data_IF_041071482975
#
_entry.id   IF_041071482975
#
_cell.length_a   1.000
_cell.length_b   1.000
_cell.length_c   1.000
_cell.angle_alpha   90.00
_cell.angle_beta   90.00
_cell.angle_gamma   90.00
#
_symmetry.space_group_name_H-M   'P 1'
#
loop_
_entity.id
_entity.type
_entity.pdbx_description
1 polymer ?
#
# COMPACT_ATOMS: atom_id res chain seq x y z
N UNK A 1 -43.81 4.86 28.86
CA UNK A 1 -42.43 5.54 27.95
C UNK A 1 -41.27 5.45 28.26
N UNK A 2 -40.66 5.48 29.07
CA UNK A 2 -39.29 5.95 29.81
C UNK A 2 -38.45 4.37 29.64
N UNK A 3 -39.13 3.64 29.40
CA UNK A 3 -38.17 2.03 29.17
C UNK A 3 -38.01 1.97 28.10
N UNK A 4 -38.71 2.44 27.00
CA UNK A 4 -38.14 2.33 25.65
C UNK A 4 -37.35 3.38 24.73
N UNK A 5 -37.25 4.65 25.65
CA UNK A 5 -36.24 5.40 25.47
C UNK A 5 -34.88 5.01 25.91
N UNK A 6 -34.60 4.18 26.70
CA UNK A 6 -33.80 3.55 27.28
C UNK A 6 -33.07 2.59 26.26
N UNK A 7 -34.36 1.48 25.62
CA UNK A 7 -33.74 0.73 25.03
C UNK A 7 -32.57 1.37 23.04
N UNK A 8 -33.33 2.65 23.43
CA UNK A 8 -33.04 3.21 22.00
C UNK A 8 -31.88 4.23 22.42
N UNK A 9 -31.23 4.16 23.29
CA UNK A 9 -30.00 4.45 24.30
C UNK A 9 -28.80 3.38 23.37
N UNK A 10 -29.23 2.47 23.81
CA UNK A 10 -28.14 1.09 23.88
C UNK A 10 -27.79 0.73 22.83
N UNK A 11 -29.01 1.17 21.90
CA UNK A 11 -28.29 0.53 20.33
C UNK A 11 -27.71 1.58 19.73
N UNK A 12 -27.39 2.84 20.17
CA UNK A 12 -26.60 3.77 19.29
C UNK A 12 -25.33 3.55 20.35
N UNK A 13 -24.74 2.51 20.84
CA UNK A 13 -23.71 2.04 21.69
C UNK A 13 -22.70 0.77 20.83
N UNK A 14 -23.84 0.33 20.30
CA UNK A 14 -23.24 -0.90 19.56
C UNK A 14 -22.25 -0.93 18.28
N UNK A 15 -22.25 0.26 17.61
CA UNK A 15 -21.27 0.81 16.31
C UNK A 15 -20.37 0.97 16.36
N UNK A 16 -19.53 0.57 17.10
CA UNK A 16 -18.32 0.87 16.48
C UNK A 16 -17.14 -0.70 16.55
N UNK A 17 -17.74 -1.57 15.36
CA UNK A 17 -16.74 -2.90 15.20
C UNK A 17 -15.76 -2.30 14.72
N UNK A 18 -14.83 -1.31 15.17
CA UNK A 18 -13.22 -1.60 14.55
C UNK A 18 -12.16 -2.70 14.57
N UNK A 19 -12.88 -3.48 13.22
CA UNK A 19 -11.96 -4.24 13.40
C UNK A 19 -10.78 -4.12 13.14
N UNK A 20 -9.61 -4.12 14.38
CA UNK A 20 -8.56 -4.23 14.27
C UNK A 20 -7.75 -4.21 13.07
N UNK A 21 -7.10 -3.43 12.77
CA UNK A 21 -5.96 -3.44 11.39
C UNK A 21 -4.90 -4.54 11.64
N UNK A 22 -5.13 -5.50 11.63
CA UNK A 22 -3.60 -6.68 11.17
C UNK A 22 -2.83 -6.04 10.91
N UNK A 23 -1.78 -5.98 12.31
CA UNK A 23 -0.39 -5.56 12.04
C UNK A 23 0.72 -6.40 11.95
N UNK A 24 1.48 -6.68 11.11
CA UNK A 24 2.43 -6.98 10.83
C UNK A 24 4.10 -6.16 9.95
N UNK A 25 5.10 -7.05 10.90
CA UNK A 25 6.32 -6.70 10.61
C UNK A 25 6.71 -7.36 9.54
N UNK A 26 7.87 -6.62 8.58
CA UNK A 26 8.06 -7.35 7.35
C UNK A 26 9.38 -6.78 7.10
N UNK A 27 10.30 -7.48 6.58
CA UNK A 27 11.95 -6.80 5.92
C UNK A 27 11.60 -6.44 4.93
N UNK A 28 10.86 -7.46 3.95
CA UNK A 28 10.64 -7.24 2.32
C UNK A 28 9.33 -8.33 1.96
N UNK A 29 9.10 -7.65 0.68
CA UNK A 29 8.11 -9.08 -0.06
C UNK A 29 6.66 -8.07 -0.19
N UNK A 30 5.51 -8.89 -0.79
CA UNK A 30 4.41 -8.42 -0.96
C UNK A 30 3.29 -8.39 -0.06
N UNK A 31 2.50 -7.20 -0.36
CA UNK A 31 1.07 -6.84 0.10
C UNK A 31 0.08 -6.85 0.01
N UNK A 32 -0.73 -8.11 0.28
CA UNK A 32 -1.94 -8.58 -0.68
C UNK A 32 -2.97 -8.26 0.21
N UNK A 33 -3.14 -8.13 1.63
CA UNK A 33 -4.17 -7.78 2.05
C UNK A 33 -4.52 -6.66 2.91
N UNK A 34 -4.88 -6.25 3.30
CA UNK A 34 -5.27 -4.85 4.14
C UNK A 34 -4.85 -5.00 5.70
N UNK A 35 -3.99 -4.01 6.05
CA UNK A 35 -3.60 -4.41 7.30
C UNK A 35 -2.39 -2.88 6.99
N UNK A 36 -1.73 -3.08 8.53
CA UNK A 36 -0.46 -2.24 8.98
C UNK A 36 0.65 -2.88 8.72
N UNK A 37 1.77 -2.78 8.22
CA UNK A 37 2.91 -3.28 7.67
C UNK A 37 3.74 -2.54 8.28
N UNK A 38 4.95 -2.90 9.12
CA UNK A 38 5.79 -1.82 9.87
C UNK A 38 7.38 -2.80 9.31
N UNK A 39 7.91 -1.52 8.03
CA UNK A 39 9.18 -2.09 7.73
C UNK A 39 10.32 -1.80 8.70
N UNK A 40 11.15 -2.80 9.04
CA UNK A 40 12.24 -1.76 9.44
C UNK A 40 13.52 -1.51 8.96
N UNK A 41 14.08 -0.62 8.75
CA UNK A 41 15.11 0.22 7.82
C UNK A 41 16.50 0.42 8.51
N UNK A 42 17.43 -0.08 8.26
CA UNK A 42 19.04 -0.03 8.99
C UNK A 42 19.41 0.67 10.13
N UNK A 43 18.92 1.86 9.73
CA UNK A 43 18.76 3.46 10.41
C UNK A 43 18.36 3.54 11.30
N UNK A 44 17.19 2.26 12.05
CA UNK A 44 16.40 2.31 13.11
C UNK A 44 14.87 2.82 12.43
N UNK A 45 14.85 3.45 11.39
CA UNK A 45 13.60 4.27 11.14
C UNK A 45 12.65 3.05 11.00
N UNK A 46 11.39 2.84 11.37
CA UNK A 46 10.82 2.44 11.32
C UNK A 46 9.50 3.40 10.49
N UNK A 47 8.83 2.36 9.01
CA UNK A 47 8.07 3.15 8.20
C UNK A 47 7.05 2.00 8.12
N UNK A 48 6.01 2.50 8.45
CA UNK A 48 4.62 1.80 7.98
C UNK A 48 3.62 2.24 6.68
N UNK A 49 3.41 0.66 5.95
CA UNK A 49 2.57 0.73 5.25
C UNK A 49 1.28 0.20 5.64
N UNK A 50 0.42 1.41 5.52
CA UNK A 50 -1.04 0.97 5.49
C UNK A 50 -2.04 0.91 4.36
N UNK A 51 -2.27 -0.77 4.01
CA UNK A 51 -3.39 -0.80 2.98
C UNK A 51 -4.19 -0.66 3.91
N UNK A 52 -5.45 -0.03 2.74
CA UNK A 52 -6.58 -0.45 3.37
C UNK A 52 -7.84 -0.41 2.70
N UNK A 53 -8.89 -1.42 2.50
CA UNK A 53 -9.84 -1.51 1.54
C UNK A 53 -11.42 -0.85 2.35
N UNK A 54 -11.62 -0.31 1.37
CA UNK A 54 -12.65 0.96 1.51
C UNK A 54 -13.93 0.07 1.69
N UNK A 55 -15.73 0.24 1.81
CA UNK A 55 -16.78 -0.53 1.90
C UNK A 55 -17.18 -0.02 0.23
N UNK A 56 -16.54 0.40 -1.10
CA UNK A 56 -16.84 -0.25 -2.19
C UNK A 56 -15.73 -0.60 -3.03
N UNK A 57 -15.23 -1.47 -1.95
CA UNK A 57 -13.92 -2.57 -2.30
C UNK A 57 -12.52 -2.04 -2.83
N UNK A 58 -12.75 -0.45 -2.79
CA UNK A 58 -11.33 -0.20 -3.93
C UNK A 58 -10.24 -0.14 -2.74
N UNK A 59 -8.85 -0.40 -2.60
CA UNK A 59 -7.98 -0.89 -1.81
C UNK A 59 -6.83 0.70 -2.54
N UNK A 60 -6.26 0.88 -1.65
CA UNK A 60 -5.61 2.03 -1.07
C UNK A 60 -4.34 2.02 -0.47
N UNK A 61 -3.15 2.66 -0.60
CA UNK A 61 -2.15 2.28 0.31
C UNK A 61 -1.81 3.88 0.53
N UNK A 62 -0.73 3.90 1.96
CA UNK A 62 -0.10 5.09 2.33
C UNK A 62 1.01 4.58 2.79
N UNK A 63 2.17 5.41 3.02
CA UNK A 63 3.17 5.35 3.60
C UNK A 63 3.38 6.51 4.78
N UNK A 64 3.05 5.74 5.92
CA UNK A 64 3.77 6.89 7.26
C UNK A 64 4.97 6.56 8.14
N UNK A 65 4.99 7.71 8.83
CA UNK A 65 6.44 7.13 9.96
C UNK A 65 5.69 6.87 10.84
N UNK A 66 6.37 6.41 12.16
CA UNK A 66 6.11 5.74 12.87
C UNK A 66 5.36 6.58 13.82
N UNK A 67 4.40 7.77 13.94
CA UNK A 67 3.74 8.73 14.56
C UNK A 67 3.10 8.50 13.72
N UNK A 68 2.48 7.85 12.72
CA UNK A 68 1.31 8.08 12.06
C UNK A 68 0.69 8.95 10.65
N UNK A 69 2.37 10.09 10.68
CA UNK A 69 2.40 11.02 9.81
C UNK A 69 2.52 10.72 8.26
N UNK A 70 1.45 11.29 7.49
CA UNK A 70 1.94 10.40 6.15
C UNK A 70 2.63 11.27 5.29
N UNK A 71 3.33 10.27 5.11
CA UNK A 71 4.60 10.57 3.74
C UNK A 71 4.45 10.19 2.97
N UNK A 72 3.73 9.74 2.25
CA UNK A 72 3.18 9.08 0.97
C UNK A 72 1.51 8.68 0.92
N UNK A 73 0.50 9.32 -0.18
CA UNK A 73 -0.71 8.09 -0.49
C UNK A 73 -0.71 8.40 -1.87
N UNK A 74 -1.44 7.18 -2.28
CA UNK A 74 -1.71 6.69 -3.10
C UNK A 74 -3.24 7.71 -4.04
N UNK A 75 -3.28 8.10 -4.93
CA UNK A 75 -3.68 9.07 -5.54
C UNK A 75 -5.16 8.13 -5.66
N UNK A 76 -6.49 8.85 -5.03
CA UNK A 76 -7.29 8.25 -4.53
C UNK A 76 -8.86 8.18 -6.11
N UNK A 77 -8.57 8.34 -6.94
CA UNK A 77 -9.21 8.31 -7.98
C UNK A 77 -8.08 7.23 -8.74
N UNK A 78 -7.15 6.11 -8.44
CA UNK A 78 -6.34 5.24 -9.09
C UNK A 78 -5.82 4.30 -8.06
N UNK A 79 -6.91 4.08 -7.36
CA UNK A 79 -7.10 2.64 -6.34
C UNK A 79 -6.96 1.49 -7.20
N UNK A 80 -6.39 0.60 -6.41
CA UNK A 80 -6.53 -0.95 -6.72
C UNK A 80 -8.10 -1.95 -6.94
N UNK A 81 -7.96 -2.49 -7.69
CA UNK A 81 -9.24 -3.25 -7.50
C UNK A 81 -8.97 -4.17 -7.46
N UNK A 82 -10.03 -5.48 -6.36
CA UNK A 82 -10.01 -6.63 -6.44
C UNK A 82 -10.44 -7.77 -7.53
N UNK A 83 -10.52 -7.20 -8.33
CA UNK A 83 -11.21 -7.77 -9.68
C UNK A 83 -10.23 -7.24 -10.43
N UNK A 84 -9.14 -6.57 -10.30
CA UNK A 84 -8.05 -6.62 -11.54
C UNK A 84 -6.83 -6.71 -10.68
N UNK A 85 -5.53 -7.21 -11.88
CA UNK A 85 -4.66 -7.54 -11.59
C UNK A 85 -3.58 -6.47 -10.59
N UNK A 86 -3.33 -6.43 -9.89
CA UNK A 86 -2.34 -5.88 -8.87
C UNK A 86 -1.35 -6.27 -7.80
N UNK A 87 -0.12 -5.87 -7.86
CA UNK A 87 0.92 -6.40 -6.71
C UNK A 87 1.31 -5.01 -5.86
N UNK A 88 1.79 -5.57 -4.83
CA UNK A 88 2.52 -3.88 -4.05
C UNK A 88 3.58 -5.17 -3.38
N UNK A 89 4.62 -4.50 -3.30
CA UNK A 89 5.70 -5.03 -3.31
C UNK A 89 6.72 -3.80 -2.34
N UNK A 90 7.19 -4.21 -1.25
CA UNK A 90 7.99 -3.55 -0.15
C UNK A 90 9.52 -4.07 -0.58
N UNK A 91 10.59 -3.24 -0.48
CA UNK A 91 12.08 -4.03 -0.25
C UNK A 91 12.59 -3.37 0.99
N UNK A 92 13.51 -3.92 1.06
CA UNK A 92 14.49 -4.16 2.03
C UNK A 92 14.65 -2.54 2.97
N UNK A 93 15.19 -1.85 1.38
CA UNK A 93 15.01 0.17 1.85
C UNK A 93 13.58 0.65 2.24
N UNK A 94 12.57 -0.13 2.32
CA UNK A 94 11.39 0.47 2.60
C UNK A 94 10.70 1.01 1.14
N UNK A 95 11.24 1.18 0.35
CA UNK A 95 10.62 1.41 -1.06
C UNK A 95 9.50 0.70 -1.37
N UNK A 96 8.51 1.30 -1.75
CA UNK A 96 7.45 0.65 -2.47
C UNK A 96 7.21 0.17 -3.78
N UNK A 97 7.10 -0.95 -4.53
CA UNK A 97 7.23 -0.83 -6.14
C UNK A 97 5.63 -1.59 -6.41
N UNK A 98 4.58 -0.78 -7.23
CA UNK A 98 3.49 -1.21 -7.71
C UNK A 98 3.18 -1.92 -9.27
N UNK A 99 2.56 -2.08 -9.21
CA UNK A 99 1.98 -2.40 -10.78
C UNK A 99 -0.47 -2.01 -10.95
N UNK A 100 -0.52 -1.85 -11.04
CA UNK A 100 -2.05 -1.82 -11.23
C UNK A 100 -2.65 -1.70 -12.90
N UNK A 101 -3.03 -2.93 -13.24
CA UNK A 101 -3.68 -2.81 -14.24
C UNK A 101 -4.52 -2.07 -15.07
N UNK A 102 -6.05 -1.91 -14.03
CA UNK A 102 -6.43 -1.15 -14.10
C UNK A 102 -6.09 0.45 -15.17
N UNK A 103 -4.91 0.79 -14.68
CA UNK A 103 -4.27 2.13 -15.67
C UNK A 103 -3.35 1.83 -16.44
N UNK A 104 -2.93 0.67 -16.32
CA UNK A 104 -1.62 0.62 -16.88
C UNK A 104 -0.49 1.22 -16.04
N UNK A 105 -0.30 1.12 -14.56
CA UNK A 105 0.29 1.87 -13.87
C UNK A 105 1.82 1.05 -13.13
N UNK A 106 2.79 1.47 -13.44
CA UNK A 106 3.96 0.80 -13.32
C UNK A 106 4.93 2.10 -11.88
N UNK A 107 4.74 2.03 -10.96
CA UNK A 107 5.40 2.83 -10.03
C UNK A 107 6.03 2.12 -8.99
N UNK A 108 7.25 2.95 -8.85
CA UNK A 108 8.17 2.79 -7.47
C UNK A 108 7.91 4.25 -6.95
N UNK A 109 8.01 4.48 -6.02
CA UNK A 109 7.59 5.42 -4.99
C UNK A 109 8.94 5.17 -3.90
N UNK A 110 9.85 5.89 -3.92
CA UNK A 110 11.27 5.43 -3.74
C UNK A 110 11.66 7.08 -2.62
N UNK A 111 12.27 6.47 -1.37
CA UNK A 111 12.80 7.73 -0.47
C UNK A 111 13.99 8.66 -1.11
N UNK A 112 13.50 9.88 -0.99
CA UNK A 112 14.60 10.50 -1.21
C UNK A 112 15.45 11.31 0.07
N UNK A 113 16.93 10.68 0.05
CA UNK A 113 17.58 11.07 1.70
C UNK A 113 17.52 12.57 1.63
N UNK A 114 17.86 13.21 0.81
CA UNK A 114 18.09 14.69 0.96
C UNK A 114 16.44 15.26 1.89
N UNK A 115 15.34 14.69 0.72
CA UNK A 115 14.07 15.85 1.26
C UNK A 115 13.47 15.03 2.88
N UNK A 116 13.67 13.65 2.73
CA UNK A 116 13.24 12.24 3.68
C UNK A 116 11.85 12.35 3.14
N UNK A 117 11.47 12.45 1.43
CA UNK A 117 10.16 12.72 1.23
C UNK A 117 10.43 11.27 0.49
N UNK A 118 8.91 10.70 -0.31
CA UNK A 118 8.90 9.96 -1.15
C UNK A 118 8.59 10.51 -2.76
N UNK A 119 9.71 9.87 -3.78
CA UNK A 119 9.04 10.54 -4.74
C UNK A 119 8.59 9.26 -5.86
N UNK A 120 7.73 9.41 -6.38
CA UNK A 120 7.12 8.84 -7.65
C UNK A 120 8.00 8.72 -8.77
N UNK A 121 8.45 7.37 -9.32
CA UNK A 121 8.88 7.38 -10.48
C UNK A 121 7.98 6.11 -11.36
N UNK A 122 8.33 6.59 -12.70
CA UNK A 122 7.58 5.07 -13.59
C UNK A 122 8.81 4.30 -13.77
N UNK A 123 8.84 3.41 -13.65
CA UNK A 123 9.35 2.32 -13.73
C UNK A 123 9.56 1.44 -15.11
N UNK A 124 8.71 1.75 -15.63
CA UNK A 124 8.70 1.63 -17.17
C UNK A 124 8.92 2.50 -18.77
N UNK A 125 9.19 4.22 -18.28
CA UNK A 125 9.78 5.14 -18.72
C UNK A 125 11.07 5.04 -18.23
N UNK A 126 11.05 5.49 -17.11
CA UNK A 126 12.72 5.49 -16.44
C UNK A 126 13.41 4.09 -16.31
N UNK A 127 14.34 3.24 -16.58
CA UNK A 127 15.24 2.27 -16.33
C UNK A 127 15.49 2.11 -14.80
N UNK A 128 14.96 1.89 -14.19
CA UNK A 128 15.05 0.81 -12.42
C UNK A 128 15.23 -0.15 -12.42
N UNK A 129 16.23 -0.38 -11.33
CA UNK A 129 16.95 -1.80 -11.39
C UNK A 129 15.44 -2.24 -10.22
N UNK A 130 14.41 -3.01 -10.19
CA UNK A 130 13.74 -3.82 -9.92
C UNK A 130 14.13 -4.81 -8.60
N UNK A 131 13.42 -5.15 -7.71
CA UNK A 131 13.07 -6.06 -6.97
C UNK A 131 13.27 -7.40 -7.80
N UNK A 132 14.04 -8.76 -7.21
CA UNK A 132 13.80 -10.09 -7.80
C UNK A 132 12.93 -10.48 -7.63
N UNK A 133 12.38 -10.64 -6.90
CA UNK A 133 10.73 -11.18 -6.52
C UNK A 133 9.64 -10.30 -7.38
N UNK A 134 9.92 -9.13 -7.14
CA UNK A 134 8.54 -8.17 -8.30
C UNK A 134 8.61 -8.31 -9.43
N UNK A 135 10.02 -8.32 -10.26
CA UNK A 135 10.16 -8.84 -11.28
C UNK A 135 9.98 -10.22 -12.01
N UNK A 136 10.15 -11.15 -10.99
CA UNK A 136 9.92 -12.57 -11.34
C UNK A 136 7.91 -12.51 -11.31
N UNK A 137 7.06 -11.91 -10.64
CA UNK A 137 5.83 -12.17 -10.63
C UNK A 137 5.14 -11.23 -11.52
N UNK A 138 5.95 -9.99 -12.12
CA UNK A 138 5.75 -9.75 -13.37
C UNK A 138 6.12 -10.06 -14.63
N UNK A 139 7.12 -10.97 -14.77
CA UNK A 139 7.22 -11.41 -15.59
C UNK A 139 6.25 -12.70 -16.05
N UNK A 140 5.86 -13.23 -15.11
CA UNK A 140 4.84 -14.76 -14.66
C UNK A 140 3.28 -14.50 -15.27
N UNK A 141 3.12 -13.02 -15.23
CA UNK A 141 1.69 -12.42 -15.97
C UNK A 141 1.89 -11.26 -17.10
N UNK A 142 2.98 -11.79 -18.25
CA UNK A 142 3.51 -11.10 -19.10
C UNK A 142 2.64 -9.65 -19.11
N UNK A 143 2.88 -8.83 -18.43
CA UNK A 143 2.53 -7.18 -18.76
C UNK A 143 3.20 -6.11 -19.23
N UNK A 144 4.42 -6.86 -19.61
CA UNK A 144 5.08 -5.56 -20.13
C UNK A 144 5.88 -6.02 -21.28
N UNK A 145 5.54 -5.24 -22.61
CA UNK A 145 6.24 -5.26 -23.73
C UNK A 145 7.38 -4.37 -23.96
N UNK A 146 6.74 -3.17 -23.28
CA UNK A 146 7.77 -1.75 -23.99
C UNK A 146 7.88 -1.03 -22.66
N UNK A 147 8.22 -1.64 -21.61
CA UNK A 147 8.86 -1.74 -19.65
C UNK A 147 10.57 -1.48 -20.21
N UNK A 148 10.74 -0.17 -20.03
CA UNK A 148 12.24 -0.18 -20.17
C UNK A 148 13.18 -0.56 -18.76
N UNK A 149 12.71 -1.51 -17.79
CA UNK A 149 13.26 -1.76 -16.44
C UNK A 149 13.01 -3.24 -16.90
N UNK A 150 12.72 -3.80 -17.74
CA UNK A 150 12.66 -4.99 -18.54
C UNK A 150 13.54 -5.62 -19.67
N UNK A 151 13.69 -4.76 -20.32
CA UNK A 151 14.58 -4.52 -21.73
C UNK A 151 16.05 -3.87 -21.12
#
# INVERSE_FOLDING_TARGET
>A
MKRILLFLIFLLFVSCNESELKRQQIKSGFINKPGIYSVFQRDLKTKKIVLKQFKDESIIFAITDFHNKILFQQELNKTFSPYHYWCLYVDEQANVWFYNSDYSSSKAIILNPDTQLYEVKDFCEIKLILPTEFRKELEVKNTFTNCKSFN
#
